data_IF_883369405205
#
_entry.id   IF_883369405205
#
_cell.length_a   1.000
_cell.length_b   1.000
_cell.length_c   1.000
_cell.angle_alpha   90.00
_cell.angle_beta   90.00
_cell.angle_gamma   90.00
#
_symmetry.space_group_name_H-M   'P 1'
#
loop_
_entity.id
_entity.type
_entity.pdbx_description
1 polymer ?
#
# COMPACT_ATOMS: atom_id res chain seq x y z
N UNK A 1 -7.30 11.02 -1.27
CA UNK A 1 -7.37 9.55 -1.30
C UNK A 1 -8.46 9.76 -0.57
N UNK A 2 -8.28 9.68 0.55
CA UNK A 2 -9.28 9.40 1.39
C UNK A 2 -10.53 9.60 1.66
N UNK A 3 -11.22 10.62 0.80
CA UNK A 3 -13.17 10.74 0.49
C UNK A 3 -12.78 9.82 -0.40
N UNK A 4 -11.78 9.91 -1.47
CA UNK A 4 -12.51 8.36 -3.06
C UNK A 4 -12.19 6.87 -2.15
N UNK A 5 -11.61 6.12 -1.32
CA UNK A 5 -11.61 5.61 -0.09
C UNK A 5 -12.83 5.52 0.13
N UNK A 6 -13.56 5.84 0.80
CA UNK A 6 -14.83 5.97 1.74
C UNK A 6 -15.81 5.74 0.58
N UNK A 7 -15.88 6.42 -0.78
CA UNK A 7 -16.93 6.61 -1.70
C UNK A 7 -16.76 4.94 -2.35
N UNK A 8 -15.38 4.32 -2.37
CA UNK A 8 -15.39 2.65 -2.68
C UNK A 8 -15.74 2.26 -1.82
N UNK A 9 -15.22 2.41 -0.85
CA UNK A 9 -16.17 1.42 0.29
C UNK A 9 -17.17 1.03 0.08
N UNK A 10 -17.98 2.26 0.43
CA UNK A 10 -19.90 2.53 0.03
C UNK A 10 -20.68 1.31 -0.80
N UNK A 11 -19.49 1.49 -2.30
CA UNK A 11 -19.65 0.81 -3.55
C UNK A 11 -19.67 -0.98 -3.62
N UNK A 12 -19.15 -1.13 -2.47
CA UNK A 12 -19.03 -2.50 -2.21
C UNK A 12 -19.85 -3.79 -2.44
N UNK A 13 -19.68 -4.45 -2.77
CA UNK A 13 -20.62 -5.81 -2.57
C UNK A 13 -19.85 -6.51 -1.15
N UNK A 14 -20.68 -6.21 0.08
CA UNK A 14 -20.07 -6.80 1.29
C UNK A 14 -21.04 -7.84 1.83
N UNK A 15 -21.66 -8.20 0.68
CA UNK A 15 -22.15 -9.89 0.70
C UNK A 15 -21.09 -10.92 0.62
N UNK A 16 -20.06 -10.53 -0.41
CA UNK A 16 -19.70 -10.84 -1.62
C UNK A 16 -17.74 -11.71 -1.12
N UNK A 17 -17.68 -10.72 0.01
CA UNK A 17 -16.26 -11.09 0.82
C UNK A 17 -16.43 -10.23 2.02
N UNK A 18 -15.78 -10.55 2.68
CA UNK A 18 -15.06 -9.92 3.96
C UNK A 18 -14.09 -8.94 4.01
N UNK A 19 -14.94 -7.32 4.15
CA UNK A 19 -13.51 -6.63 3.76
C UNK A 19 -12.83 -5.83 4.82
N UNK A 20 -11.43 -5.70 4.63
CA UNK A 20 -10.80 -5.37 5.91
C UNK A 20 -10.14 -4.06 5.25
N UNK A 21 -10.23 -3.13 6.68
CA UNK A 21 -9.38 -1.46 6.11
C UNK A 21 -8.06 -1.34 6.94
N UNK A 22 -6.61 -1.26 6.76
CA UNK A 22 -5.83 -0.84 7.76
C UNK A 22 -5.16 0.27 7.52
N UNK A 23 -5.71 0.76 8.64
CA UNK A 23 -4.89 2.14 9.05
C UNK A 23 -3.62 2.58 10.15
N UNK A 24 -2.90 3.49 10.48
CA UNK A 24 -1.73 3.55 11.10
C UNK A 24 -2.52 3.79 12.45
N UNK A 25 -2.36 3.17 13.80
CA UNK A 25 -2.82 2.81 15.04
C UNK A 25 -2.81 4.55 15.29
N UNK A 26 -2.18 5.69 15.48
CA UNK A 26 -2.25 6.66 15.66
C UNK A 26 -3.12 7.60 14.62
N UNK A 27 -3.32 7.06 13.76
CA UNK A 27 -4.32 7.85 13.00
C UNK A 27 -5.65 7.68 13.57
N UNK A 28 -6.13 6.50 13.64
CA UNK A 28 -7.45 5.87 14.41
C UNK A 28 -7.49 6.40 15.32
N UNK A 29 -6.77 6.90 16.20
CA UNK A 29 -6.91 7.39 17.27
C UNK A 29 -7.33 8.98 17.68
N UNK A 30 -6.32 9.83 16.28
CA UNK A 30 -6.44 11.04 16.41
C UNK A 30 -7.84 11.50 15.56
N UNK A 31 -8.26 10.29 14.56
CA UNK A 31 -9.68 10.72 13.94
C UNK A 31 -10.34 9.53 13.98
N UNK A 32 -11.30 9.61 14.95
CA UNK A 32 -12.07 8.43 14.93
C UNK A 32 -13.73 8.76 14.53
N UNK A 33 -13.74 10.02 14.07
CA UNK A 33 -14.99 10.36 13.36
C UNK A 33 -14.68 10.13 11.93
N UNK A 34 -13.45 9.31 11.63
CA UNK A 34 -13.52 8.64 10.44
C UNK A 34 -13.94 7.65 9.97
N UNK A 35 -13.17 7.23 11.32
CA UNK A 35 -13.43 5.58 11.50
C UNK A 35 -15.50 5.21 11.48
N UNK A 36 -16.07 6.33 11.77
CA UNK A 36 -17.42 6.05 11.75
C UNK A 36 -18.18 6.56 10.18
N UNK A 37 -16.99 6.86 9.70
CA UNK A 37 -18.01 6.62 8.09
C UNK A 37 -17.27 5.66 7.72
N UNK A 38 -17.06 4.49 7.76
CA UNK A 38 -16.86 3.45 7.13
C UNK A 38 -18.25 2.56 7.28
N UNK A 39 -18.43 2.18 6.04
CA UNK A 39 -19.84 1.08 6.22
C UNK A 39 -19.73 0.04 7.14
N UNK A 40 -20.70 -0.58 7.27
CA UNK A 40 -21.26 -1.57 9.09
C UNK A 40 -20.63 -2.57 8.33
N UNK A 41 -19.58 -3.54 8.67
CA UNK A 41 -19.42 -5.02 8.30
C UNK A 41 -18.14 -4.80 7.39
N UNK A 42 -17.54 -3.59 7.23
CA UNK A 42 -16.10 -3.38 6.99
C UNK A 42 -14.98 -3.32 8.23
N UNK A 43 -14.54 -4.68 8.73
CA UNK A 43 -13.44 -4.90 9.73
C UNK A 43 -12.36 -4.02 9.74
N UNK A 44 -11.66 -3.06 11.16
CA UNK A 44 -10.51 -2.87 11.25
C UNK A 44 -9.73 -3.02 11.61
N UNK A 45 -8.21 -3.15 11.03
CA UNK A 45 -6.84 -3.73 11.55
C UNK A 45 -6.12 -2.44 11.80
N UNK A 46 -5.82 -2.12 12.76
CA UNK A 46 -4.91 -1.28 13.12
C UNK A 46 -3.18 -1.62 13.29
N UNK A 47 -2.91 -0.65 12.25
CA UNK A 47 -1.24 -1.10 12.09
C UNK A 47 -0.08 -0.22 13.19
N UNK A 48 0.48 -0.82 13.91
CA UNK A 48 1.78 0.38 14.32
C UNK A 48 2.44 1.05 13.64
N UNK A 49 2.27 2.43 13.74
CA UNK A 49 3.31 3.13 12.98
C UNK A 49 4.59 2.88 13.22
N UNK A 50 5.63 2.38 13.80
CA UNK A 50 6.62 2.33 13.48
C UNK A 50 7.19 0.24 14.20
N UNK A 51 7.92 -0.17 12.97
CA UNK A 51 8.41 -1.18 13.84
C UNK A 51 9.59 -1.47 14.09
N UNK A 52 9.52 -2.07 15.37
CA UNK A 52 10.86 -2.43 16.32
C UNK A 52 11.91 -3.25 15.16
N UNK A 53 13.05 -1.89 15.30
CA UNK A 53 13.92 -2.95 14.06
C UNK A 53 15.27 -2.83 15.08
N UNK A 54 16.06 -4.11 15.44
CA UNK A 54 17.66 -3.85 15.79
C UNK A 54 18.71 -3.14 14.66
N UNK A 55 19.77 -2.75 15.30
CA UNK A 55 20.51 -2.32 14.61
C UNK A 55 21.12 -2.83 13.45
N UNK A 56 21.00 -4.05 12.84
CA UNK A 56 21.37 -4.94 11.70
C UNK A 56 20.56 -4.86 11.20
N UNK A 57 18.71 -4.88 11.27
CA UNK A 57 17.60 -4.63 10.25
C UNK A 57 17.73 -2.75 10.21
N UNK A 58 18.19 -2.34 10.66
CA UNK A 58 18.00 -0.74 10.16
C UNK A 58 19.50 -0.46 9.20
N UNK A 59 20.52 -0.97 9.35
CA UNK A 59 21.38 -1.05 8.57
C UNK A 59 21.14 -1.22 7.02
N UNK A 60 20.49 -2.80 7.26
CA UNK A 60 20.04 -3.29 6.33
C UNK A 60 18.69 -2.62 5.47
N UNK A 61 17.77 -1.55 5.88
CA UNK A 61 16.87 -0.98 5.51
C UNK A 61 17.79 0.44 4.69
N UNK A 62 18.93 0.57 5.42
CA UNK A 62 19.43 2.04 4.96
C UNK A 62 20.38 1.49 3.62
N UNK A 63 20.73 0.17 3.39
CA UNK A 63 21.47 -0.22 2.32
C UNK A 63 20.28 -0.23 1.19
N UNK A 64 18.85 -0.33 1.60
CA UNK A 64 18.08 -1.04 0.62
C UNK A 64 17.83 0.41 0.42
N UNK A 65 16.87 1.35 0.87
CA UNK A 65 17.85 2.47 0.22
C UNK A 65 18.10 3.90 -1.02
N UNK A 66 19.46 3.43 -0.15
CA UNK A 66 20.45 3.39 -1.00
C UNK A 66 20.57 3.05 -2.41
N UNK A 67 19.90 1.94 -2.79
CA UNK A 67 19.75 0.70 -3.72
C UNK A 67 21.26 0.01 -3.48
N UNK A 68 21.68 -0.21 -2.14
CA UNK A 68 22.95 -1.16 -2.18
C UNK A 68 22.39 -2.61 -1.38
N UNK A 69 21.12 -2.46 -1.39
CA UNK A 69 20.82 -4.12 -1.19
C UNK A 69 21.92 -5.44 -1.93
N UNK A 70 21.96 -6.41 -0.85
CA UNK A 70 22.51 -7.69 -1.29
C UNK A 70 21.56 -8.46 -0.25
N UNK A 71 22.19 -9.54 -0.77
CA UNK A 71 21.08 -10.72 -0.43
C UNK A 71 21.20 -10.99 1.33
N UNK A 72 22.30 -10.43 2.06
CA UNK A 72 22.46 -10.62 3.07
C UNK A 72 21.09 -9.53 3.51
N UNK A 73 21.13 -8.40 3.31
CA UNK A 73 19.81 -7.22 3.81
C UNK A 73 18.81 -7.41 3.34
N UNK A 74 18.46 -8.25 1.69
CA UNK A 74 17.15 -8.14 1.65
C UNK A 74 16.53 -9.75 2.50
N UNK A 75 17.56 -10.79 2.63
CA UNK A 75 16.35 -11.77 3.56
C UNK A 75 16.88 -11.25 5.34
N UNK A 76 17.08 -10.15 5.39
CA UNK A 76 16.84 -9.88 6.69
C UNK A 76 15.53 -9.10 6.90
N UNK A 77 15.94 -8.49 5.97
CA UNK A 77 14.44 -7.17 5.91
C UNK A 77 12.95 -8.33 5.45
N UNK A 78 12.88 -9.11 4.75
CA UNK A 78 12.16 -10.02 4.30
C UNK A 78 11.95 -11.14 5.84
N UNK A 79 13.07 -11.19 6.39
CA UNK A 79 12.61 -12.28 7.83
C UNK A 79 12.05 -11.26 9.04
N UNK A 80 12.36 -9.73 9.06
CA UNK A 80 11.75 -8.67 10.14
C UNK A 80 10.64 -8.72 9.67
N UNK A 81 10.10 -8.09 8.27
CA UNK A 81 8.83 -7.88 8.01
C UNK A 81 7.46 -8.69 7.84
N UNK A 82 8.26 -10.44 7.80
CA UNK A 82 7.36 -11.25 7.79
C UNK A 82 7.04 -11.73 8.85
N UNK A 83 7.91 -11.35 10.00
CA UNK A 83 7.78 -11.28 11.53
C UNK A 83 6.31 -10.47 11.82
N UNK A 84 6.65 -8.84 11.56
CA UNK A 84 5.86 -7.97 11.45
C UNK A 84 4.36 -8.10 10.78
N UNK A 85 4.77 -8.88 9.56
CA UNK A 85 2.97 -9.51 8.77
C UNK A 85 2.13 -10.44 10.11
N UNK A 86 3.16 -11.43 10.43
CA UNK A 86 2.45 -12.33 11.45
C UNK A 86 1.76 -11.96 12.84
N UNK A 87 2.43 -10.52 13.30
CA UNK A 87 1.99 -10.31 14.54
C UNK A 87 0.99 -9.11 14.35
N UNK A 88 0.96 -8.53 12.87
CA UNK A 88 0.11 -7.88 12.51
C UNK A 88 -1.49 -8.34 12.19
N UNK A 89 -1.17 -9.14 11.42
CA UNK A 89 -2.48 -10.38 10.91
C UNK A 89 -2.87 -11.86 11.26
N UNK A 90 -1.21 -12.19 11.73
CA UNK A 90 -1.62 -13.31 12.31
C UNK A 90 -1.67 -14.29 11.51
N UNK A 91 -2.48 -15.63 11.70
CA UNK A 91 -3.22 -16.35 10.30
C UNK A 91 -4.25 -16.08 9.73
N UNK A 92 -4.74 -14.91 10.04
CA UNK A 92 -5.76 -14.45 9.33
C UNK A 92 -5.77 -14.91 7.34
N UNK A 93 -6.26 -15.27 6.98
CA UNK A 93 -6.72 -16.11 5.18
C UNK A 93 -6.84 -14.77 4.69
N UNK A 94 -6.07 -13.97 3.91
CA UNK A 94 -6.79 -13.14 2.72
C UNK A 94 -6.67 -13.08 1.72
N UNK A 95 -8.07 -13.73 0.85
CA UNK A 95 -7.99 -13.32 -0.93
C UNK A 95 -7.32 -12.66 -1.32
N UNK A 96 -6.85 -10.99 -1.03
CA UNK A 96 -5.72 -10.31 -1.89
C UNK A 96 -5.98 -9.65 -0.44
N UNK A 97 -4.56 -9.08 -0.92
CA UNK A 97 -4.17 -7.18 -0.37
C UNK A 97 -4.18 -6.25 -1.32
N UNK A 98 -4.23 -4.94 -1.00
CA UNK A 98 -4.61 -3.70 -1.26
C UNK A 98 -3.58 -2.46 -0.89
N UNK A 99 -2.48 -2.37 -1.44
CA UNK A 99 -1.78 -1.44 -1.26
C UNK A 99 -2.58 0.15 -1.36
N UNK A 100 -3.52 0.38 -0.63
CA UNK A 100 -4.23 1.76 -1.61
C UNK A 100 -3.97 2.59 -1.31
N UNK A 101 -2.65 3.37 -0.51
CA UNK A 101 -1.86 4.94 -0.57
C UNK A 101 -0.84 4.60 -1.62
N UNK A 102 -0.38 3.16 -1.76
CA UNK A 102 0.81 3.27 -2.99
C UNK A 102 1.79 3.62 -2.49
N UNK A 103 2.71 4.34 -1.49
CA UNK A 103 3.58 4.66 -1.40
C UNK A 103 4.36 5.23 -0.52
N UNK A 104 3.85 4.37 1.22
CA UNK A 104 4.39 4.46 2.29
C UNK A 104 5.48 3.37 2.30
N UNK A 105 6.41 3.66 2.40
CA UNK A 105 7.71 2.49 2.61
C UNK A 105 7.28 1.40 3.42
N UNK A 106 6.86 1.53 5.21
CA UNK A 106 6.46 0.29 5.87
C UNK A 106 5.44 -0.05 5.06
N UNK A 107 4.60 0.75 4.91
CA UNK A 107 3.15 -0.55 4.66
C UNK A 107 3.48 -1.24 3.02
N UNK A 108 4.22 -0.38 1.76
CA UNK A 108 4.95 -1.42 1.04
C UNK A 108 5.46 -2.71 1.37
N UNK A 109 6.51 -2.21 2.08
CA UNK A 109 7.59 -3.45 2.07
C UNK A 109 6.69 -4.97 3.56
N UNK A 110 6.00 -4.05 4.18
CA UNK A 110 4.77 -5.21 4.62
C UNK A 110 4.12 -6.12 4.46
N UNK A 111 3.21 -5.56 3.83
CA UNK A 111 2.21 -6.00 2.17
C UNK A 111 2.96 -7.26 0.96
N UNK A 112 4.10 -6.40 0.68
CA UNK A 112 4.97 -7.54 0.15
C UNK A 112 5.22 -9.24 0.57
N UNK A 113 5.33 -9.02 2.03
CA UNK A 113 4.93 -10.62 2.59
C UNK A 113 3.70 -10.88 2.81
N UNK A 114 2.85 -10.86 2.30
CA UNK A 114 1.21 -10.97 2.03
C UNK A 114 1.46 -12.25 1.31
N UNK A 115 1.00 -13.43 2.07
CA UNK A 115 0.91 -14.73 1.09
C UNK A 115 -0.21 -15.33 -0.03
N UNK A 116 -0.61 -13.64 -0.26
CA UNK A 116 -1.88 -13.73 -1.10
C UNK A 116 -2.07 -12.45 -2.08
N UNK A 117 -2.10 -12.81 -2.92
CA UNK A 117 -2.37 -11.63 -4.60
C UNK A 117 -2.20 -10.44 -3.89
N UNK A 118 -1.65 -9.75 -4.18
CA UNK A 118 -1.10 -8.34 -3.74
C UNK A 118 -1.45 -7.11 -4.78
N UNK A 119 -2.37 -5.65 -5.01
CA UNK A 119 -2.06 -5.21 -5.21
C UNK A 119 -1.50 -3.58 -4.71
N UNK A 120 -0.79 -3.08 -5.55
CA UNK A 120 -0.53 -1.56 -5.42
C UNK A 120 -1.34 -0.63 -6.02
N UNK A 121 -2.22 0.51 -5.59
CA UNK A 121 -2.53 1.90 -6.41
C UNK A 121 -1.87 2.38 -6.64
N UNK A 122 -1.77 3.64 -7.73
CA UNK A 122 -1.48 4.65 -7.92
C UNK A 122 -2.24 5.97 -8.24
N UNK A 123 -2.11 6.76 -7.24
CA UNK A 123 -3.14 7.80 -6.81
C UNK A 123 -2.54 9.19 -7.51
N UNK A 124 -1.15 9.15 -7.79
CA UNK A 124 -0.71 9.91 -8.55
C UNK A 124 0.67 9.85 -9.41
N UNK A 125 1.18 10.95 -9.93
CA UNK A 125 2.60 10.41 -11.01
C UNK A 125 3.33 10.48 -10.14
N UNK A 126 3.98 9.35 -9.69
CA UNK A 126 5.33 8.57 -8.99
C UNK A 126 6.08 9.17 -9.26
N UNK A 127 6.62 9.63 -10.57
CA UNK A 127 7.59 9.83 -10.86
C UNK A 127 7.90 11.60 -10.89
N UNK A 128 7.46 12.40 -10.53
CA UNK A 128 6.76 13.71 -10.00
C UNK A 128 7.02 13.78 -8.45
N UNK A 129 6.67 12.54 -7.84
CA UNK A 129 6.43 12.77 -6.26
C UNK A 129 7.58 12.03 -5.70
N UNK A 130 8.94 11.44 -6.80
CA UNK A 130 10.06 11.20 -6.13
C UNK A 130 11.01 12.41 -6.83
N UNK A 131 10.90 12.93 -7.92
CA UNK A 131 11.86 13.90 -8.68
C UNK A 131 11.58 14.93 -7.58
N UNK A 132 10.59 15.78 -7.91
CA UNK A 132 10.25 16.84 -7.71
C UNK A 132 9.34 17.11 -6.13
N UNK A 133 9.42 17.01 -5.24
CA UNK A 133 9.06 16.15 -3.94
C UNK A 133 9.47 15.31 -3.46
N UNK A 134 10.80 14.84 -3.38
CA UNK A 134 11.18 13.71 -2.80
C UNK A 134 10.42 12.84 -1.35
N UNK A 135 9.38 12.43 -2.01
CA UNK A 135 8.33 12.42 -0.39
C UNK A 135 8.46 10.28 -0.96
N UNK A 136 9.17 10.12 -1.59
CA UNK A 136 9.22 8.79 -1.62
C UNK A 136 10.80 7.94 -2.55
N UNK A 137 11.02 7.11 -2.08
CA UNK A 137 12.40 6.59 -2.78
C UNK A 137 12.07 6.18 -3.86
N UNK A 138 13.01 5.99 -4.90
CA UNK A 138 12.81 5.31 -5.96
C UNK A 138 12.90 3.99 -6.22
N UNK A 139 13.86 3.42 -5.59
CA UNK A 139 14.58 2.10 -5.49
C UNK A 139 13.29 1.51 -5.08
N UNK A 140 12.71 1.91 -3.72
CA UNK A 140 11.35 1.15 -3.12
C UNK A 140 9.90 1.21 -4.03
N UNK A 141 10.15 1.90 -4.53
CA UNK A 141 8.82 2.15 -5.77
C UNK A 141 9.18 0.72 -7.12
N UNK A 142 10.48 1.19 -7.51
CA UNK A 142 10.87 0.20 -8.42
C UNK A 142 10.31 -1.59 -8.44
N UNK A 143 10.94 -2.12 -6.51
CA UNK A 143 10.70 -2.66 -6.07
C UNK A 143 9.83 -3.41 -6.29
N UNK A 144 8.74 -2.32 -5.39
CA UNK A 144 7.47 -2.46 -5.41
C UNK A 144 6.63 -2.80 -6.81
N UNK A 145 6.87 -2.56 -7.81
CA UNK A 145 6.64 -2.26 -8.80
C UNK A 145 6.59 -3.79 -9.59
N UNK A 146 7.55 -4.55 -9.19
CA UNK A 146 8.18 -5.49 -9.47
C UNK A 146 7.50 -7.01 -9.17
N UNK A 147 7.64 -6.49 -7.49
CA UNK A 147 7.14 -7.74 -6.88
C UNK A 147 5.50 -7.89 -6.47
N UNK A 148 5.00 -6.82 -6.49
CA UNK A 148 3.51 -6.74 -6.92
C UNK A 148 2.55 -7.43 -7.99
N UNK A 149 1.54 -8.37 -7.64
CA UNK A 149 1.16 -8.87 -8.50
C UNK A 149 0.22 -7.84 -9.46
N UNK A 150 -0.56 -7.46 -9.20
CA UNK A 150 -1.57 -6.19 -10.18
C UNK A 150 -0.84 -4.20 -9.45
N UNK A 151 -1.05 -4.02 -10.59
CA UNK A 151 -0.28 -2.32 -10.45
C UNK A 151 -1.87 -1.55 -11.04
N UNK A 152 -2.48 -0.93 -10.00
CA UNK A 152 -3.89 -0.37 -10.28
C UNK A 152 -3.66 1.59 -10.50
N UNK A 153 -3.50 2.14 -11.69
CA UNK A 153 -3.75 3.24 -11.91
C UNK A 153 -4.98 3.81 -11.71
N UNK A 154 -5.07 4.50 -11.20
CA UNK A 154 -6.43 5.56 -11.12
C UNK A 154 -6.46 6.36 -12.73
N UNK A 155 -5.82 6.51 -13.31
CA UNK A 155 -5.80 7.15 -14.33
C UNK A 155 -4.98 6.25 -15.34
N UNK A 156 -5.22 6.49 -17.08
CA UNK A 156 -4.79 6.02 -17.79
C UNK A 156 -3.04 7.14 -18.19
N UNK A 157 -3.36 8.53 -18.02
CA UNK A 157 -1.71 8.96 -17.40
C UNK A 157 -0.79 8.82 -16.99
N UNK A 158 -1.29 7.95 -16.12
CA UNK A 158 -0.36 7.44 -14.92
C UNK A 158 0.40 6.36 -15.24
N UNK A 159 -0.05 5.27 -16.19
CA UNK A 159 0.44 3.90 -17.12
C UNK A 159 1.76 4.93 -17.40
N UNK A 160 2.04 5.46 -18.52
CA UNK A 160 3.66 5.66 -19.03
C UNK A 160 4.37 5.88 -18.02
N UNK A 161 4.60 6.75 -17.04
CA UNK A 161 5.45 7.10 -15.89
C UNK A 161 5.78 5.75 -14.58
N UNK A 162 4.91 4.91 -14.80
CA UNK A 162 4.92 4.05 -14.09
C UNK A 162 5.74 2.94 -14.81
N UNK A 163 4.96 2.53 -16.48
CA UNK A 163 6.52 1.69 -17.19
C UNK A 163 7.71 2.71 -17.36
N UNK A 164 7.71 3.69 -17.80
CA UNK A 164 9.01 4.09 -18.00
C UNK A 164 9.84 4.76 -17.11
N UNK A 165 9.59 5.00 -16.08
CA UNK A 165 10.83 5.61 -14.89
C UNK A 165 10.93 3.83 -13.88
N UNK A 166 9.87 3.55 -13.54
CA UNK A 166 10.16 2.27 -12.85
C UNK A 166 10.14 1.34 -13.39
N UNK A 167 10.10 0.72 -14.43
CA UNK A 167 9.76 -0.75 -15.41
C UNK A 167 9.10 -1.58 -15.11
N UNK A 168 8.06 -0.86 -14.81
CA UNK A 168 6.91 -2.13 -14.62
C UNK A 168 6.12 -2.52 -15.65
N UNK A 169 5.72 -4.13 -15.75
CA UNK A 169 5.50 -4.59 -16.40
C UNK A 169 3.88 -4.71 -16.61
N UNK A 170 4.12 -3.63 -18.17
CA UNK A 170 2.57 -3.20 -18.68
C UNK A 170 1.44 -4.48 -18.76
N UNK A 171 1.44 -5.82 -18.38
CA UNK A 171 0.87 -6.78 -18.26
C UNK A 171 0.08 -6.78 -16.98
N UNK A 172 1.07 -6.04 -16.25
CA UNK A 172 0.41 -6.24 -14.87
C UNK A 172 -0.65 -4.99 -14.28
N UNK A 173 -0.31 -3.96 -15.32
CA UNK A 173 -0.97 -2.72 -15.03
C UNK A 173 -2.46 -2.81 -15.51
N UNK A 174 -3.60 -2.43 -14.67
CA UNK A 174 -5.08 -2.56 -15.11
C UNK A 174 -5.48 -0.79 -14.48
N UNK A 175 -5.87 -0.31 -15.35
CA UNK A 175 -7.08 1.14 -14.60
C UNK A 175 -7.90 0.65 -14.20
N UNK A 176 -8.49 1.49 -13.20
CA UNK A 176 -9.37 1.40 -12.60
C UNK A 176 -9.56 2.69 -11.65
N UNK A 177 -10.90 3.58 -12.24
CA UNK A 177 -10.94 5.11 -11.76
C UNK A 177 -11.15 5.05 -10.74
N UNK A 178 -11.33 6.31 -10.09
CA UNK A 178 -11.74 6.49 -9.08
C UNK A 178 -12.99 6.33 -8.79
N UNK A 179 -13.86 6.33 -7.88
CA UNK A 179 -15.35 6.06 -8.00
C UNK A 179 -15.64 7.74 -7.02
N UNK A 180 -16.44 8.31 -7.37
CA UNK A 180 -16.92 9.31 -7.10
C UNK A 180 -18.70 9.63 -6.26
N UNK A 181 -18.80 9.57 -5.19
CA UNK A 181 -20.25 9.63 -4.84
C UNK A 181 -20.95 11.14 -5.40
N UNK A 182 -21.40 11.18 -6.36
CA UNK A 182 -21.82 12.40 -6.98
C UNK A 182 -23.14 13.20 -6.17
N UNK A 183 -23.66 12.06 -5.50
CA UNK A 183 -24.95 12.54 -4.82
C UNK A 183 -24.60 13.51 -3.27
N UNK A 184 -23.28 12.64 -2.76
CA UNK A 184 -22.92 13.91 -1.70
C UNK A 184 -22.14 15.03 -1.87
N UNK A 185 -22.19 15.91 -3.15
CA UNK A 185 -21.27 16.39 -4.02
C UNK A 185 -22.43 17.80 -4.05
N UNK A 186 -23.77 16.91 -4.45
CA UNK A 186 -24.96 17.90 -5.01
C UNK A 186 -25.72 18.40 -3.46
N UNK A 187 -25.83 18.21 -2.35
CA UNK A 187 -25.98 18.55 -1.30
C UNK A 187 -24.96 19.23 -0.18
#
# INVERSE_FOLDING_TARGET
ITTVLYSQLHALDLTRYNYFISFRSLYVKDHPERMERLPDGVGIYPLASEMNMDLLTIAAQLLKLKGHAGSWSECRLHTAYRREWKKHFGSTEFACVIHYNGYEAYTTALLEEAPCPRSIWVHNDMAKEVHLKGNMNAHLLKEAYHTYDHIVPVSEDLIQPVVSEFGADRSRITVIHNCHDFQSVLE
#
